data_IF_755679471631
#
_entry.id   IF_755679471631
#
_cell.length_a   1.000
_cell.length_b   1.000
_cell.length_c   1.000
_cell.angle_alpha   90.00
_cell.angle_beta   90.00
_cell.angle_gamma   90.00
#
_symmetry.space_group_name_H-M   'P 1'
#
loop_
_entity.id
_entity.type
_entity.pdbx_description
1 polymer ?
#
# COMPACT_ATOMS: atom_id res chain seq x y z
N UNK A 1 -35.80 -1.00 -2.87
CA UNK A 1 -34.38 0.02 -3.17
C UNK A 1 -33.92 0.61 -4.42
N UNK A 2 -33.84 1.73 -4.41
CA UNK A 2 -33.99 2.96 -5.30
C UNK A 2 -32.05 2.44 -5.45
N UNK A 3 -31.65 2.19 -6.99
CA UNK A 3 -30.59 2.37 -7.12
C UNK A 3 -30.05 3.45 -7.73
N UNK A 4 -29.30 4.05 -6.94
CA UNK A 4 -28.38 5.46 -7.64
C UNK A 4 -27.42 5.13 -8.98
N UNK A 5 -27.57 5.48 -9.93
CA UNK A 5 -26.65 5.75 -10.93
C UNK A 5 -25.76 7.39 -11.25
N UNK A 6 -24.24 6.54 -10.98
CA UNK A 6 -23.26 7.86 -11.42
C UNK A 6 -22.89 7.72 -12.74
N UNK A 7 -22.44 8.59 -13.19
CA UNK A 7 -21.68 9.17 -14.49
C UNK A 7 -20.17 8.48 -14.35
N UNK A 8 -19.43 8.58 -15.39
CA UNK A 8 -17.88 7.90 -15.38
C UNK A 8 -17.10 8.96 -14.66
N UNK A 9 -17.42 10.09 -14.08
CA UNK A 9 -16.58 11.24 -13.10
C UNK A 9 -16.82 10.73 -11.89
N UNK A 10 -18.08 10.16 -11.56
CA UNK A 10 -18.64 9.50 -9.91
C UNK A 10 -19.71 10.86 -9.60
N UNK A 11 -20.15 11.55 -10.45
CA UNK A 11 -21.24 12.65 -10.04
C UNK A 11 -22.69 11.15 -10.60
N UNK A 12 -23.34 11.82 -9.03
CA UNK A 12 -24.87 10.93 -9.35
C UNK A 12 -26.02 11.44 -10.38
N UNK A 13 -25.97 10.46 -11.44
CA UNK A 13 -27.12 10.95 -12.27
C UNK A 13 -28.45 11.64 -11.77
N UNK A 14 -29.26 12.56 -12.28
CA UNK A 14 -30.66 12.75 -11.67
C UNK A 14 -31.11 11.49 -11.89
N UNK A 15 -31.45 11.24 -11.28
CA UNK A 15 -32.72 10.07 -11.06
C UNK A 15 -34.09 10.72 -11.94
N UNK A 16 -34.37 9.97 -12.96
CA UNK A 16 -35.40 10.35 -13.84
C UNK A 16 -36.75 10.29 -13.57
N UNK A 17 -37.24 11.44 -13.00
CA UNK A 17 -38.84 11.46 -12.08
C UNK A 17 -39.10 12.37 -11.22
N UNK A 18 -37.87 12.92 -10.49
CA UNK A 18 -38.09 13.96 -9.51
C UNK A 18 -37.95 15.53 -10.23
N UNK A 19 -39.44 16.04 -10.09
CA UNK A 19 -38.89 17.72 -10.40
C UNK A 19 -37.66 18.47 -9.53
N UNK A 20 -37.50 19.30 -10.95
CA UNK A 20 -36.47 20.03 -9.55
C UNK A 20 -36.94 21.63 -8.19
N UNK A 21 -37.04 21.18 -6.96
CA UNK A 21 -36.63 21.77 -6.25
C UNK A 21 -35.51 21.28 -5.19
N UNK A 22 -34.41 21.90 -5.06
CA UNK A 22 -33.36 21.23 -3.98
C UNK A 22 -32.30 20.99 -3.86
N UNK A 23 -31.55 22.49 -4.18
CA UNK A 23 -30.16 22.41 -4.59
C UNK A 23 -29.36 20.66 -3.85
N UNK A 24 -28.98 20.57 -4.91
CA UNK A 24 -28.19 19.71 -4.77
C UNK A 24 -26.74 19.76 -4.16
N UNK A 25 -26.51 19.24 -2.89
CA UNK A 25 -25.20 19.10 -2.39
C UNK A 25 -24.22 19.31 -3.07
N UNK A 26 -23.82 20.41 -3.41
CA UNK A 26 -22.57 20.25 -4.27
C UNK A 26 -21.13 19.78 -3.11
N UNK A 27 -20.92 18.70 -2.78
CA UNK A 27 -19.74 18.91 -2.23
C UNK A 27 -18.49 19.25 -2.69
N UNK A 28 -18.72 20.71 -2.13
CA UNK A 28 -17.20 21.65 -2.28
C UNK A 28 -16.48 21.37 -1.65
N UNK A 29 -15.20 20.22 -2.45
CA UNK A 29 -14.10 20.10 -1.67
C UNK A 29 -13.39 21.39 -1.45
N UNK A 30 -13.83 22.05 -0.70
CA UNK A 30 -13.43 23.17 0.13
C UNK A 30 -12.44 23.32 1.26
N UNK A 31 -11.96 21.84 1.32
CA UNK A 31 -11.01 21.47 2.51
C UNK A 31 -10.24 20.45 2.06
N UNK A 32 -8.87 20.49 2.35
CA UNK A 32 -7.84 19.72 2.07
C UNK A 32 -8.15 18.32 1.38
N UNK A 33 -7.46 18.19 0.06
CA UNK A 33 -7.60 16.35 -0.59
C UNK A 33 -6.95 15.84 0.64
N UNK A 34 -7.50 15.15 1.43
CA UNK A 34 -7.82 13.79 2.20
C UNK A 34 -6.45 13.04 1.61
N UNK A 35 -6.62 13.02 0.49
CA UNK A 35 -5.49 11.86 0.07
C UNK A 35 -3.80 12.31 -0.32
N UNK A 36 -3.13 11.85 0.21
CA UNK A 36 -1.26 11.77 0.26
C UNK A 36 -1.03 11.42 -0.54
N UNK A 37 -0.73 12.36 -1.82
CA UNK A 37 -0.18 12.13 -2.96
C UNK A 37 1.75 12.03 -2.40
N UNK A 38 1.78 10.87 -2.47
CA UNK A 38 3.33 10.88 -2.22
C UNK A 38 4.12 11.01 -4.25
N UNK A 39 4.63 11.83 -3.96
CA UNK A 39 5.59 12.12 -5.33
C UNK A 39 6.45 10.66 -5.42
N UNK A 40 7.00 10.29 -6.43
CA UNK A 40 7.48 9.30 -6.81
C UNK A 40 8.35 10.09 -7.23
N UNK A 41 9.56 10.01 -6.61
CA UNK A 41 11.17 10.55 -6.88
C UNK A 41 11.92 9.25 -7.02
N UNK A 42 12.48 9.03 -8.41
CA UNK A 42 13.48 7.45 -8.92
C UNK A 42 14.98 8.35 -7.78
N UNK A 43 15.48 9.88 -7.30
CA UNK A 43 16.59 9.93 -6.73
C UNK A 43 15.81 9.74 -5.44
N UNK A 44 15.15 9.58 -4.84
CA UNK A 44 15.39 8.98 -3.25
C UNK A 44 15.00 7.67 -3.16
N UNK A 45 15.37 6.43 -3.81
CA UNK A 45 15.47 5.31 -4.23
C UNK A 45 16.07 4.75 -3.56
N UNK A 46 16.63 4.17 -2.46
CA UNK A 46 18.02 3.48 -1.43
C UNK A 46 17.76 2.12 -0.93
N UNK A 47 18.75 1.55 -0.27
CA UNK A 47 18.54 0.62 0.54
C UNK A 47 18.84 -1.02 -0.28
N UNK A 48 19.23 -1.01 -1.40
CA UNK A 48 19.88 -2.39 -2.13
C UNK A 48 20.79 -2.57 -1.06
N UNK A 49 20.51 -4.17 -1.33
CA UNK A 49 21.17 -5.18 -0.27
C UNK A 49 21.38 -4.40 1.06
N UNK A 50 20.71 -3.24 1.23
CA UNK A 50 20.75 -2.99 2.55
C UNK A 50 19.49 -3.64 3.85
N UNK A 51 19.80 -5.03 3.32
CA UNK A 51 18.02 -5.55 4.23
C UNK A 51 18.62 -6.81 4.69
N UNK A 52 18.90 -7.23 6.15
CA UNK A 52 18.83 -8.27 6.79
C UNK A 52 17.35 -8.98 6.72
N UNK A 53 17.77 -10.21 6.07
CA UNK A 53 16.61 -10.94 6.03
C UNK A 53 16.64 -12.33 6.81
N UNK A 54 15.73 -12.89 7.41
CA UNK A 54 15.25 -13.93 8.36
C UNK A 54 13.98 -14.44 8.46
N UNK A 55 13.55 -15.86 8.68
CA UNK A 55 12.75 -16.58 8.40
C UNK A 55 12.61 -17.77 7.28
N UNK A 56 10.91 -17.49 6.71
CA UNK A 56 10.71 -18.47 5.65
C UNK A 56 11.30 -18.52 4.55
N UNK A 57 12.00 -19.37 3.67
CA UNK A 57 12.80 -19.20 2.26
C UNK A 57 11.74 -19.24 1.21
N UNK A 58 10.59 -19.44 1.29
CA UNK A 58 9.21 -19.13 0.64
C UNK A 58 8.48 -17.93 0.36
N UNK A 59 8.67 -17.52 1.35
CA UNK A 59 8.36 -15.95 1.37
C UNK A 59 9.96 -14.63 0.87
N UNK A 60 10.74 -15.46 0.92
CA UNK A 60 11.70 -14.28 -0.09
C UNK A 60 12.13 -13.96 -1.29
N UNK A 61 11.72 -12.23 -0.86
CA UNK A 61 11.74 -11.64 -2.00
C UNK A 61 13.32 -11.55 -2.73
N UNK A 62 13.17 -10.87 -3.91
CA UNK A 62 14.30 -10.88 -4.60
C UNK A 62 14.91 -9.84 -4.76
N UNK A 63 14.36 -8.20 -4.59
CA UNK A 63 15.08 -7.30 -4.23
C UNK A 63 13.98 -6.72 -2.75
N UNK A 64 15.14 -6.15 -1.89
CA UNK A 64 14.01 -5.04 -1.16
C UNK A 64 15.02 -3.49 -1.11
N UNK A 65 13.98 -2.52 -1.09
CA UNK A 65 14.35 -0.83 -1.40
C UNK A 65 13.66 -0.42 -0.83
N UNK A 66 13.88 0.65 -0.69
CA UNK A 66 12.57 2.12 -0.10
C UNK A 66 13.20 3.54 -0.74
N UNK A 67 11.95 4.18 -0.34
CA UNK A 67 12.32 5.69 -0.42
C UNK A 67 12.24 6.48 0.67
N UNK A 68 12.11 7.38 1.19
CA UNK A 68 10.97 8.26 1.80
C UNK A 68 10.10 7.76 2.35
N UNK A 69 8.98 6.90 2.23
CA UNK A 69 7.61 7.40 2.34
C UNK A 69 7.30 5.83 2.40
N UNK A 70 8.30 4.58 1.43
CA UNK A 70 7.35 3.35 1.33
C UNK A 70 8.59 2.33 1.04
N UNK A 71 8.11 1.15 1.31
CA UNK A 71 9.16 -0.11 1.32
C UNK A 71 8.61 -1.01 0.04
N UNK A 72 9.40 -1.46 -1.06
CA UNK A 72 8.70 -1.91 -2.15
C UNK A 72 10.28 -3.36 -2.02
N UNK A 73 8.93 -4.64 -1.89
CA UNK A 73 9.34 -5.67 -1.95
C UNK A 73 9.09 -6.57 -3.26
N UNK A 74 10.01 -6.85 -3.86
CA UNK A 74 9.94 -7.18 -5.41
C UNK A 74 10.05 -8.92 -5.20
N UNK A 75 9.12 -9.41 -6.11
CA UNK A 75 9.03 -11.11 -5.62
C UNK A 75 9.19 -11.41 -6.96
N UNK A 76 9.56 -11.14 -8.30
CA UNK A 76 9.59 -11.08 -9.58
C UNK A 76 8.76 -12.48 -9.79
N UNK A 77 9.20 -13.28 -10.71
CA UNK A 77 8.73 -14.47 -11.32
C UNK A 77 8.10 -15.10 -9.86
N UNK A 78 8.34 -15.27 -9.11
CA UNK A 78 7.61 -16.01 -8.12
C UNK A 78 6.69 -15.71 -7.65
N UNK A 79 6.68 -14.26 -7.94
CA UNK A 79 4.63 -13.27 -7.46
C UNK A 79 3.70 -14.66 -7.38
N UNK A 80 3.68 -15.19 -8.93
CA UNK A 80 2.45 -16.47 -9.53
C UNK A 80 2.19 -16.90 -8.37
N UNK A 81 3.40 -17.88 -7.81
CA UNK A 81 3.29 -18.46 -7.36
C UNK A 81 3.41 -18.55 -5.66
N UNK A 82 3.32 -17.42 -5.06
CA UNK A 82 3.22 -16.80 -4.03
C UNK A 82 1.63 -16.78 -3.35
N UNK A 83 1.19 -17.04 -2.51
CA UNK A 83 0.34 -16.87 -2.04
C UNK A 83 0.46 -15.08 -1.06
N UNK A 84 -0.26 -14.41 -1.03
CA UNK A 84 0.07 -13.13 -0.74
C UNK A 84 0.38 -13.00 0.68
N UNK A 85 1.71 -12.62 1.80
CA UNK A 85 1.39 -12.55 2.43
C UNK A 85 1.23 -10.85 3.28
N UNK A 86 0.47 -11.27 4.38
CA UNK A 86 -0.02 -9.77 5.23
C UNK A 86 1.75 -8.82 5.71
N UNK A 87 1.60 -8.16 5.73
CA UNK A 87 2.83 -7.00 6.03
C UNK A 87 2.32 -6.30 7.13
N UNK A 88 3.71 -6.30 8.37
CA UNK A 88 3.32 -6.13 9.44
C UNK A 88 4.52 -4.76 9.57
N UNK A 89 4.40 -3.89 10.54
CA UNK A 89 5.69 -2.97 10.90
C UNK A 89 5.66 -3.08 12.53
N UNK A 90 7.23 -3.51 12.58
CA UNK A 90 7.44 -3.21 14.52
C UNK A 90 7.38 -2.36 15.03
N UNK A 91 6.76 -1.76 16.14
CA UNK A 91 7.06 -1.28 16.70
C UNK A 91 7.16 -1.93 18.20
N UNK A 92 8.34 -1.52 18.69
CA UNK A 92 8.98 -1.83 20.61
C UNK A 92 8.21 -3.56 20.39
N UNK A 93 8.49 -4.08 19.58
CA UNK A 93 8.91 -5.42 19.46
C UNK A 93 7.07 -6.02 18.94
N UNK A 94 6.41 -5.13 18.89
CA UNK A 94 4.97 -5.66 18.58
C UNK A 94 4.38 -5.85 16.95
N UNK A 95 4.02 -6.28 16.25
CA UNK A 95 3.47 -6.10 14.87
C UNK A 95 2.56 -4.90 14.98
N UNK A 96 2.39 -3.99 14.34
CA UNK A 96 1.57 -3.06 13.89
C UNK A 96 1.39 -3.09 12.52
N UNK A 97 -0.38 -2.78 12.35
CA UNK A 97 -0.76 -3.08 11.09
C UNK A 97 -0.52 -1.85 10.05
N UNK A 98 -0.04 -2.31 8.78
CA UNK A 98 0.79 -0.94 8.12
C UNK A 98 -0.22 -1.60 6.96
N UNK A 99 -0.37 0.01 5.79
CA UNK A 99 -1.35 0.00 4.87
C UNK A 99 -0.26 -0.76 3.66
N UNK A 100 -0.79 -1.14 2.91
CA UNK A 100 -0.07 -2.00 1.89
C UNK A 100 -0.88 -1.82 0.49
N UNK A 101 0.06 -2.13 -0.70
CA UNK A 101 -0.60 -1.89 -2.27
C UNK A 101 0.25 -3.45 -3.00
N UNK A 102 -0.21 -3.53 -3.83
CA UNK A 102 0.53 -4.46 -4.82
C UNK A 102 0.40 -3.31 -6.16
N UNK A 103 1.51 -3.87 -7.02
CA UNK A 103 2.00 -3.25 -8.09
C UNK A 103 2.93 -4.28 -9.28
N UNK A 104 2.29 -5.05 -10.18
CA UNK A 104 2.64 -5.71 -11.24
C UNK A 104 2.88 -7.43 -9.43
N UNK A 105 4.24 -7.38 -10.14
CA UNK A 105 5.12 -8.45 -8.95
C UNK A 105 5.87 -7.61 -7.82
N UNK A 106 5.39 -6.57 -7.47
CA UNK A 106 6.27 -5.62 -6.28
C UNK A 106 4.95 -5.42 -4.73
N UNK A 107 5.10 -5.58 -3.65
CA UNK A 107 4.46 -5.37 -2.73
C UNK A 107 5.04 -4.42 -1.89
N UNK A 108 4.38 -3.45 -1.93
CA UNK A 108 4.66 -2.29 -1.32
C UNK A 108 4.03 -2.12 -0.29
N UNK A 109 4.65 -1.80 0.98
CA UNK A 109 4.41 -1.78 2.06
C UNK A 109 4.63 -0.08 2.67
N UNK A 110 3.72 0.73 3.04
CA UNK A 110 3.32 1.97 2.97
C UNK A 110 4.40 2.77 4.16
N UNK A 111 5.34 2.62 3.99
CA UNK A 111 6.12 2.85 5.91
C UNK A 111 7.85 2.24 5.67
N UNK A 112 8.81 3.14 5.65
CA UNK A 112 9.87 3.11 6.06
C UNK A 112 10.19 2.29 7.68
N UNK A 113 9.68 1.82 8.36
CA UNK A 113 9.96 1.49 9.38
C UNK A 113 11.18 0.23 9.34
N UNK A 114 12.34 0.35 10.47
CA UNK A 114 13.04 -0.24 10.43
C UNK A 114 13.16 -1.77 10.35
N UNK A 115 11.85 -2.35 10.90
CA UNK A 115 11.85 -3.95 10.99
C UNK A 115 10.01 -4.39 10.26
N UNK A 116 10.18 -4.71 9.32
CA UNK A 116 8.65 -5.08 8.46
C UNK A 116 8.93 -7.14 8.80
N UNK A 117 7.55 -7.22 8.80
CA UNK A 117 7.65 -8.97 9.43
C UNK A 117 6.23 -9.17 8.01
N UNK A 118 6.61 -9.76 7.26
CA UNK A 118 5.58 -10.61 6.59
C UNK A 118 5.15 -12.12 7.02
N UNK A 119 3.87 -12.39 7.04
CA UNK A 119 3.43 -13.56 7.63
C UNK A 119 2.54 -14.26 6.15
N UNK A 120 2.34 -15.32 6.25
CA UNK A 120 1.59 -16.55 5.37
C UNK A 120 1.21 -17.84 5.84
N UNK A 121 0.14 -18.11 6.51
CA UNK A 121 -0.24 -19.27 7.48
C UNK A 121 0.60 -19.39 8.28
N UNK A 122 1.37 -20.27 8.30
CA UNK A 122 2.54 -20.36 9.75
C UNK A 122 3.92 -19.81 9.59
N UNK A 123 4.22 -19.35 8.09
CA UNK A 123 5.49 -19.08 7.72
C UNK A 123 5.65 -17.67 8.04
N UNK A 124 6.80 -16.73 8.26
CA UNK A 124 7.35 -15.46 8.55
C UNK A 124 8.46 -15.39 7.91
N UNK A 125 8.81 -14.30 7.31
CA UNK A 125 9.76 -13.43 7.19
C UNK A 125 9.85 -11.86 7.49
N UNK A 126 10.86 -12.24 8.26
CA UNK A 126 11.72 -10.58 8.79
C UNK A 126 12.27 -9.93 7.61
N UNK A 127 11.97 -8.51 7.68
CA UNK A 127 13.20 -7.73 6.68
C UNK A 127 13.15 -6.51 7.35
N UNK A 128 14.56 -6.15 8.16
CA UNK A 128 15.00 -5.46 8.49
C UNK A 128 16.40 -4.42 7.64
N UNK A 129 15.88 -3.06 7.32
CA UNK A 129 16.56 -2.50 7.48
C UNK A 129 18.10 -2.06 8.04
N UNK A 130 19.21 -2.26 7.16
CA UNK A 130 20.68 -2.13 8.15
C UNK A 130 21.28 -0.58 7.74
N UNK A 131 20.94 0.47 6.47
CA UNK A 131 21.38 1.54 6.11
C UNK A 131 20.93 2.54 6.90
N UNK A 132 21.84 3.34 6.93
CA UNK A 132 21.58 5.02 8.10
C UNK A 132 20.50 5.13 7.73
N UNK A 133 19.98 5.89 9.27
CA UNK A 133 18.87 6.66 9.02
C UNK A 133 18.63 8.07 8.04
#
# INVERSE_FOLDING_TARGET
MGHVAFDDRGRALPAAGAGAIGTAAVGTHGGSDFLKTARFDPASLRGWDDYKLWGDNSLRPEQVFRDDNFTYIQFGDKWNDLELPTAYVVVDGIDELVNTRVQGTTFIVESTHRLITLKSGQSFLCIQYKGAK
#
